data_IF_719347996529
#
_entry.id   IF_719347996529
#
_cell.length_a   1.000
_cell.length_b   1.000
_cell.length_c   1.000
_cell.angle_alpha   90.00
_cell.angle_beta   90.00
_cell.angle_gamma   90.00
#
_symmetry.space_group_name_H-M   'P 1'
#
loop_
_entity.id
_entity.type
_entity.pdbx_description
1 polymer ?
#
# COMPACT_ATOMS: atom_id res chain seq x y z
N UNK A 1 36.35 -32.32 -4.76
CA UNK A 1 35.69 -33.08 -3.45
C UNK A 1 36.16 -32.15 -2.37
N UNK A 2 35.11 -31.38 -1.48
CA UNK A 2 35.84 -30.88 -0.39
C UNK A 2 36.36 -32.05 0.88
N UNK A 3 36.58 -31.21 1.74
CA UNK A 3 37.38 -32.17 2.92
C UNK A 3 36.00 -32.16 3.44
N UNK A 4 35.71 -33.12 4.26
CA UNK A 4 34.14 -33.24 5.14
C UNK A 4 34.78 -33.12 6.89
N UNK A 5 34.03 -32.26 7.45
CA UNK A 5 34.10 -32.20 9.08
C UNK A 5 33.39 -33.34 9.65
N UNK A 6 34.05 -34.01 10.86
CA UNK A 6 33.37 -34.42 11.75
C UNK A 6 33.45 -33.99 13.08
N UNK A 7 32.51 -33.82 14.28
CA UNK A 7 33.04 -34.14 15.50
C UNK A 7 32.50 -34.94 16.03
N UNK A 8 33.37 -35.49 16.98
CA UNK A 8 33.75 -36.50 18.32
C UNK A 8 33.86 -35.72 19.22
N UNK A 9 33.30 -36.56 20.45
CA UNK A 9 32.71 -36.16 21.75
C UNK A 9 33.98 -36.37 22.58
N UNK A 10 34.11 -36.48 23.76
CA UNK A 10 35.29 -36.45 24.90
C UNK A 10 35.72 -37.85 24.94
N UNK A 11 34.45 -38.76 24.41
CA UNK A 11 34.53 -40.90 24.19
C UNK A 11 35.10 -41.06 22.85
N UNK A 12 35.27 -40.08 22.13
CA UNK A 12 35.40 -40.17 21.06
C UNK A 12 34.35 -40.69 19.92
N UNK A 13 33.34 -40.80 20.45
CA UNK A 13 31.92 -40.86 19.58
C UNK A 13 32.06 -39.92 18.85
N UNK A 14 31.11 -40.08 17.50
CA UNK A 14 31.01 -39.17 16.55
C UNK A 14 29.56 -38.91 16.61
N UNK A 15 29.36 -37.54 16.63
CA UNK A 15 28.08 -37.20 16.81
C UNK A 15 27.80 -36.96 15.41
N UNK A 16 26.02 -37.17 15.86
CA UNK A 16 25.23 -37.91 14.23
C UNK A 16 24.01 -36.65 14.74
N UNK A 17 23.55 -35.86 13.37
CA UNK A 17 21.81 -35.25 13.22
C UNK A 17 22.13 -34.84 14.83
N UNK A 18 22.70 -33.62 14.99
CA UNK A 18 22.32 -32.52 15.90
C UNK A 18 23.28 -31.39 16.06
N UNK A 19 22.85 -30.48 16.65
CA UNK A 19 23.50 -29.49 16.77
C UNK A 19 24.86 -29.19 17.71
N UNK A 20 25.79 -28.36 17.13
CA UNK A 20 27.59 -28.12 17.89
C UNK A 20 27.46 -27.09 18.13
N UNK A 21 27.72 -27.13 19.18
CA UNK A 21 27.87 -25.28 20.65
C UNK A 21 27.26 -24.46 20.34
N UNK A 22 25.91 -24.23 19.35
CA UNK A 22 24.91 -23.91 18.65
C UNK A 22 25.24 -23.12 17.33
N UNK A 23 26.36 -23.51 16.77
CA UNK A 23 26.99 -22.65 15.88
C UNK A 23 27.15 -23.98 14.25
N UNK A 24 27.10 -25.33 14.61
CA UNK A 24 27.65 -26.30 13.45
C UNK A 24 26.51 -27.31 13.68
N UNK A 25 25.89 -27.85 12.32
CA UNK A 25 25.20 -28.73 12.38
C UNK A 25 26.04 -30.50 12.30
N UNK A 26 25.66 -30.93 12.31
CA UNK A 26 26.29 -32.29 11.50
C UNK A 26 25.18 -33.35 11.21
N UNK A 27 24.88 -33.67 9.94
CA UNK A 27 23.95 -34.96 9.48
C UNK A 27 24.14 -36.37 10.02
N UNK A 28 23.25 -36.89 9.52
CA UNK A 28 23.06 -38.01 10.17
C UNK A 28 24.14 -39.12 9.53
N UNK A 29 25.28 -38.60 8.51
CA UNK A 29 26.26 -39.02 7.96
C UNK A 29 27.18 -38.91 9.32
N UNK A 30 26.97 -37.73 10.21
CA UNK A 30 28.15 -37.47 11.06
C UNK A 30 28.63 -36.15 10.53
N UNK A 31 28.78 -36.12 9.12
CA UNK A 31 29.29 -34.87 8.73
C UNK A 31 28.92 -33.37 8.52
N UNK A 32 29.88 -32.03 8.76
CA UNK A 32 28.96 -30.75 9.16
C UNK A 32 28.34 -30.55 7.73
N UNK A 33 27.36 -30.08 8.06
CA UNK A 33 26.41 -29.01 6.80
C UNK A 33 27.03 -28.23 6.77
N UNK A 34 26.87 -27.64 5.11
CA UNK A 34 27.54 -26.39 4.56
C UNK A 34 26.94 -26.08 3.28
N UNK A 35 26.46 -24.72 2.95
CA UNK A 35 25.84 -24.38 2.00
C UNK A 35 24.51 -24.88 1.95
N UNK A 36 23.89 -25.32 3.37
CA UNK A 36 22.33 -25.53 3.17
C UNK A 36 21.32 -25.11 4.61
N UNK A 37 20.03 -25.41 4.21
CA UNK A 37 18.74 -25.11 5.03
C UNK A 37 19.30 -26.59 5.57
N UNK A 38 18.66 -26.06 7.11
CA UNK A 38 18.37 -27.09 7.89
C UNK A 38 17.18 -26.49 8.99
N UNK A 39 15.82 -27.75 8.72
CA UNK A 39 14.85 -27.62 9.94
C UNK A 39 15.41 -28.06 11.36
N UNK A 40 14.67 -27.72 11.92
CA UNK A 40 14.59 -27.35 13.59
C UNK A 40 13.34 -27.91 13.96
N UNK A 41 13.01 -28.71 14.97
CA UNK A 41 11.56 -28.39 15.82
C UNK A 41 11.60 -27.87 16.30
N UNK A 42 10.40 -27.74 17.24
CA UNK A 42 10.64 -27.26 18.45
C UNK A 42 11.07 -28.23 20.12
N UNK A 43 11.44 -27.75 21.04
CA UNK A 43 12.07 -28.92 21.65
C UNK A 43 13.22 -29.69 21.36
N UNK A 44 13.90 -29.45 20.12
CA UNK A 44 15.24 -29.77 19.65
C UNK A 44 16.34 -29.48 20.15
N UNK A 45 17.55 -29.65 19.71
CA UNK A 45 18.59 -29.23 20.74
C UNK A 45 19.00 -28.01 19.81
N UNK A 46 18.26 -27.40 18.86
CA UNK A 46 18.68 -26.11 18.26
C UNK A 46 18.62 -24.59 18.88
N UNK A 47 19.68 -24.04 18.20
CA UNK A 47 19.69 -22.85 19.16
C UNK A 47 18.57 -22.05 19.24
N UNK A 48 17.57 -22.00 18.41
CA UNK A 48 15.97 -21.58 18.85
C UNK A 48 15.10 -22.43 19.20
N UNK A 49 14.38 -22.57 20.72
CA UNK A 49 13.44 -23.48 21.27
C UNK A 49 12.33 -23.45 20.36
N UNK A 50 12.14 -22.29 19.53
CA UNK A 50 10.81 -22.24 18.87
C UNK A 50 10.56 -22.98 17.68
N UNK A 51 12.08 -23.63 17.30
CA UNK A 51 12.55 -24.71 16.25
C UNK A 51 12.39 -23.42 15.15
N UNK A 52 12.46 -24.05 13.76
CA UNK A 52 12.01 -23.06 12.37
C UNK A 52 13.52 -23.55 11.43
N UNK A 53 13.50 -22.69 10.13
CA UNK A 53 14.55 -23.05 9.35
C UNK A 53 15.84 -21.85 9.58
N UNK A 54 16.77 -22.80 9.54
CA UNK A 54 18.28 -22.22 10.12
C UNK A 54 19.06 -22.63 8.48
N UNK A 55 20.50 -21.60 8.40
CA UNK A 55 21.51 -21.74 6.96
C UNK A 55 22.79 -21.52 7.51
N UNK A 56 23.11 -22.75 7.58
CA UNK A 56 24.76 -22.94 7.30
C UNK A 56 25.43 -22.52 6.32
N UNK A 57 26.33 -22.05 6.51
CA UNK A 57 27.36 -20.82 5.61
C UNK A 57 28.54 -22.08 4.29
N UNK A 58 28.95 -21.58 3.46
CA UNK A 58 30.33 -22.04 3.18
C UNK A 58 31.47 -22.49 4.26
N UNK A 59 30.92 -22.14 5.67
CA UNK A 59 32.08 -22.84 6.31
C UNK A 59 31.76 -23.53 7.59
N UNK A 60 30.48 -23.57 7.30
CA UNK A 60 29.39 -24.80 8.15
C UNK A 60 28.98 -23.98 9.31
N UNK A 61 29.00 -22.48 9.40
CA UNK A 61 28.65 -21.87 10.83
C UNK A 61 27.15 -21.45 10.02
N UNK A 62 26.30 -21.34 11.08
CA UNK A 62 25.05 -20.81 11.32
C UNK A 62 25.31 -19.18 11.09
N UNK A 63 24.05 -18.87 10.20
CA UNK A 63 24.00 -17.42 10.17
C UNK A 63 23.07 -16.89 10.74
N UNK A 64 23.71 -15.76 11.71
CA UNK A 64 22.74 -15.04 12.68
C UNK A 64 22.74 -13.31 12.31
N UNK A 65 21.81 -13.00 13.38
CA UNK A 65 21.48 -11.77 12.84
C UNK A 65 21.69 -10.78 11.51
N UNK A 66 21.63 -11.00 10.87
CA UNK A 66 22.17 -10.97 9.19
C UNK A 66 20.97 -10.77 7.78
N UNK A 67 20.63 -10.45 7.07
CA UNK A 67 20.14 -10.33 5.51
C UNK A 67 21.48 -11.35 4.68
N UNK A 68 20.73 -12.58 4.18
CA UNK A 68 21.92 -13.09 2.69
C UNK A 68 20.98 -13.39 1.51
N UNK A 69 21.73 -13.21 0.92
CA UNK A 69 21.42 -13.57 -0.91
C UNK A 69 21.47 -15.20 -0.72
N UNK A 70 20.58 -16.16 -1.11
CA UNK A 70 20.93 -17.27 -0.94
C UNK A 70 20.19 -17.59 -2.50
N UNK A 71 20.45 -18.15 -3.69
CA UNK A 71 19.68 -18.58 -5.05
C UNK A 71 19.34 -17.53 -5.12
N UNK A 72 19.62 -16.19 -5.35
CA UNK A 72 18.93 -15.01 -6.16
C UNK A 72 17.64 -14.49 -5.10
N UNK A 73 17.66 -15.49 -3.68
CA UNK A 73 16.27 -14.66 -2.85
C UNK A 73 17.36 -13.98 -1.25
N UNK A 74 16.39 -13.26 -1.00
CA UNK A 74 16.81 -12.07 -0.06
C UNK A 74 16.32 -12.82 1.27
N UNK A 75 16.73 -13.06 2.05
CA UNK A 75 16.83 -13.77 3.85
C UNK A 75 17.46 -12.88 4.55
N UNK A 76 16.17 -13.16 5.84
CA UNK A 76 16.99 -12.67 6.99
C UNK A 76 16.76 -13.18 8.10
N UNK A 77 17.95 -13.41 9.56
CA UNK A 77 18.38 -14.50 10.31
C UNK A 77 18.50 -13.57 11.59
N UNK A 78 17.43 -14.06 12.47
CA UNK A 78 17.43 -13.42 13.99
C UNK A 78 18.52 -13.43 14.31
N UNK A 79 19.05 -13.10 15.92
CA UNK A 79 19.76 -12.94 16.67
C UNK A 79 19.93 -15.17 17.40
N UNK A 80 19.11 -15.92 17.17
CA UNK A 80 18.99 -17.03 17.12
C UNK A 80 19.51 -17.71 15.99
N UNK A 81 19.24 -17.55 14.94
CA UNK A 81 19.39 -17.57 13.34
C UNK A 81 18.74 -18.25 12.90
N UNK A 82 17.28 -18.01 13.36
CA UNK A 82 16.06 -18.73 12.64
C UNK A 82 16.24 -17.75 11.64
N UNK A 83 15.23 -17.98 10.54
CA UNK A 83 14.71 -17.95 9.61
C UNK A 83 13.66 -16.95 9.44
N UNK A 84 13.26 -15.87 9.48
CA UNK A 84 12.67 -14.84 9.86
C UNK A 84 11.50 -15.25 8.60
N UNK A 85 10.26 -14.66 8.45
CA UNK A 85 9.33 -15.14 8.10
C UNK A 85 7.50 -14.18 8.38
N UNK A 86 7.07 -13.59 7.54
CA UNK A 86 5.94 -12.57 7.89
C UNK A 86 6.58 -11.14 7.66
N UNK A 87 5.49 -10.52 8.30
CA UNK A 87 6.59 -9.14 8.52
C UNK A 87 7.79 -8.59 9.22
N UNK A 88 8.44 -7.70 8.58
CA UNK A 88 9.58 -8.00 9.53
C UNK A 88 9.94 -5.97 9.02
N UNK A 89 10.13 -5.44 10.53
CA UNK A 89 10.59 -3.98 10.25
C UNK A 89 12.49 -4.41 10.88
N UNK A 90 13.27 -3.39 9.60
CA UNK A 90 14.39 -3.90 10.45
C UNK A 90 14.72 -2.49 11.41
N UNK A 91 15.94 -2.73 12.02
CA UNK A 91 16.70 -1.94 12.70
C UNK A 91 16.75 0.13 12.41
N UNK A 92 16.54 -0.11 10.91
CA UNK A 92 17.03 0.90 10.23
C UNK A 92 14.85 1.72 9.85
N UNK A 93 13.98 1.32 10.42
CA UNK A 93 12.69 1.00 10.26
C UNK A 93 12.36 0.93 9.22
N UNK A 94 12.92 0.53 8.11
CA UNK A 94 12.25 -0.03 6.50
C UNK A 94 11.71 -1.59 6.82
N UNK A 95 10.35 -1.43 6.54
CA UNK A 95 9.23 -2.77 6.39
C UNK A 95 9.33 -3.68 5.20
N UNK A 96 9.57 -4.76 5.36
CA UNK A 96 9.93 -6.00 4.47
C UNK A 96 8.27 -7.20 4.58
N UNK A 97 8.19 -8.06 3.80
CA UNK A 97 7.49 -9.04 3.91
C UNK A 97 8.57 -10.05 3.34
N UNK A 98 8.14 -10.99 3.91
CA UNK A 98 9.03 -12.43 3.94
C UNK A 98 8.48 -13.80 3.43
N UNK A 99 7.00 -13.32 3.33
CA UNK A 99 5.78 -14.66 2.97
C UNK A 99 6.00 -15.43 4.56
N UNK A 100 5.82 -16.95 4.28
CA UNK A 100 5.37 -17.71 4.79
C UNK A 100 6.54 -18.45 6.23
N UNK A 101 6.33 -19.11 6.45
CA UNK A 101 7.44 -19.71 8.05
C UNK A 101 8.03 -21.25 7.00
N UNK A 102 8.10 -21.29 5.53
CA UNK A 102 8.84 -22.23 4.83
C UNK A 102 9.10 -22.01 3.44
N UNK A 103 9.09 -20.39 3.40
CA UNK A 103 9.37 -19.61 2.29
C UNK A 103 10.74 -18.49 3.08
N UNK A 104 10.06 -17.72 3.73
CA UNK A 104 11.36 -16.46 4.17
C UNK A 104 11.98 -15.62 3.20
N UNK A 105 11.72 -15.67 2.12
CA UNK A 105 12.29 -14.89 0.96
C UNK A 105 11.61 -13.58 0.60
N UNK A 106 12.00 -12.65 1.15
CA UNK A 106 11.89 -10.83 1.07
C UNK A 106 10.81 -11.11 -0.54
N UNK A 107 9.67 -10.71 -0.55
CA UNK A 107 8.98 -10.13 -1.45
C UNK A 107 9.28 -8.82 -2.31
N UNK A 108 9.07 -8.99 -3.57
CA UNK A 108 9.10 -7.52 -4.16
C UNK A 108 8.09 -7.65 -4.98
N UNK A 109 7.83 -6.38 -5.53
CA UNK A 109 6.52 -5.79 -6.37
C UNK A 109 5.43 -5.69 -6.07
N UNK A 110 4.10 -5.38 -6.85
CA UNK A 110 2.93 -5.65 -5.83
C UNK A 110 2.70 -6.63 -5.06
N UNK A 111 1.52 -6.82 -4.11
CA UNK A 111 1.34 -7.68 -3.26
C UNK A 111 0.17 -7.50 -2.32
N UNK A 112 -0.90 -8.07 -2.56
CA UNK A 112 -2.05 -7.74 -1.71
C UNK A 112 -2.11 -8.08 -0.55
N UNK A 113 -1.98 -8.15 0.14
CA UNK A 113 -1.86 -8.85 1.85
C UNK A 113 -3.14 -8.31 3.07
N UNK A 114 -3.70 -9.35 3.46
CA UNK A 114 -4.97 -9.08 4.72
C UNK A 114 -3.87 -7.96 5.93
N UNK A 115 -4.25 -7.17 5.65
CA UNK A 115 -3.73 -5.52 6.94
C UNK A 115 -4.94 -5.37 7.77
N UNK A 116 -4.55 -5.33 9.09
CA UNK A 116 -5.80 -4.83 10.35
C UNK A 116 -5.02 -4.02 10.80
N UNK A 117 -4.01 -3.12 10.35
CA UNK A 117 -3.87 -1.52 10.77
C UNK A 117 -2.69 -1.88 11.99
N UNK A 118 -2.11 -3.40 12.43
CA UNK A 118 -0.51 -3.58 12.88
C UNK A 118 -0.13 -4.44 12.26
N UNK A 119 1.57 -4.44 12.33
CA UNK A 119 2.64 -5.06 11.54
C UNK A 119 2.91 -6.17 12.72
N UNK A 120 1.99 -6.92 13.63
CA UNK A 120 2.34 -8.01 15.10
C UNK A 120 3.67 -8.85 14.47
N UNK A 121 4.33 -8.87 15.01
CA UNK A 121 4.92 -10.53 15.08
C UNK A 121 4.16 -11.44 16.03
N UNK A 122 2.77 -11.33 16.29
CA UNK A 122 2.23 -12.07 17.18
C UNK A 122 2.22 -13.42 16.34
N UNK A 123 2.79 -14.34 16.89
CA UNK A 123 2.23 -15.42 16.63
C UNK A 123 2.57 -16.18 14.97
N UNK A 124 3.19 -15.82 14.23
CA UNK A 124 3.39 -16.41 13.23
C UNK A 124 2.69 -16.80 11.88
N UNK A 125 0.99 -16.17 12.45
CA UNK A 125 0.37 -16.34 11.49
C UNK A 125 0.62 -15.10 10.45
N UNK A 126 0.84 -15.91 9.46
CA UNK A 126 1.03 -15.09 7.39
C UNK A 126 -0.22 -14.50 7.60
N UNK A 127 -0.91 -13.16 6.86
CA UNK A 127 -1.82 -12.75 6.83
C UNK A 127 -1.87 -13.55 5.26
N UNK A 128 -2.88 -13.69 5.31
CA UNK A 128 -2.74 -15.05 4.32
C UNK A 128 -3.16 -13.44 2.86
N UNK A 129 -2.73 -14.08 1.26
CA UNK A 129 -3.49 -13.36 0.30
C UNK A 129 -5.02 -13.25 0.18
N UNK A 130 -5.41 -12.58 0.53
CA UNK A 130 -7.04 -12.64 0.17
C UNK A 130 -7.62 -12.51 -1.18
N UNK A 131 -8.40 -12.90 -1.82
CA UNK A 131 -9.37 -12.86 -2.69
C UNK A 131 -10.53 -12.19 -2.57
N UNK A 132 -10.27 -10.68 -2.35
CA UNK A 132 -11.23 -10.15 -2.21
C UNK A 132 -11.48 -9.04 -0.76
N UNK A 133 -10.50 -8.58 -0.67
CA UNK A 133 -10.35 -7.42 0.10
C UNK A 133 -8.89 -6.68 1.23
N UNK A 134 -8.12 -7.54 0.48
CA UNK A 134 -6.67 -6.84 1.18
C UNK A 134 -6.44 -5.64 0.86
N UNK A 135 -5.23 -5.14 1.40
CA UNK A 135 -4.77 -4.04 1.26
C UNK A 135 -3.21 -4.36 -0.03
N UNK A 136 -3.30 -3.33 -0.53
CA UNK A 136 -2.19 -3.63 -1.69
C UNK A 136 -0.96 -2.74 -1.26
N UNK A 137 0.33 -3.27 -1.16
CA UNK A 137 2.01 -2.56 -1.01
C UNK A 137 2.81 -2.62 -2.20
N UNK A 138 3.53 -2.10 -2.12
CA UNK A 138 4.70 -2.24 -3.11
C UNK A 138 5.96 -2.29 -2.30
N UNK A 139 6.86 -3.91 -2.47
CA UNK A 139 7.92 -3.95 -2.45
C UNK A 139 9.10 -3.70 -3.39
N UNK A 140 10.18 -2.64 -3.02
CA UNK A 140 11.51 -2.50 -3.96
C UNK A 140 12.20 -3.59 -4.25
N UNK A 141 12.94 -3.73 -5.53
CA UNK A 141 13.86 -4.80 -5.50
C UNK A 141 14.71 -4.72 -4.64
N UNK A 142 14.92 -4.00 -3.51
CA UNK A 142 15.37 -4.39 -2.49
C UNK A 142 14.95 -5.40 -1.24
N UNK A 143 13.41 -5.16 -1.57
CA UNK A 143 12.31 -5.81 -0.65
C UNK A 143 11.80 -4.72 0.08
N UNK A 144 12.21 -3.66 0.18
CA UNK A 144 11.75 -3.02 0.90
C UNK A 144 10.34 -2.29 0.62
N UNK A 145 9.49 -2.43 1.74
CA UNK A 145 8.01 -1.81 1.11
C UNK A 145 8.16 -0.02 0.66
N UNK A 146 7.32 0.64 0.01
CA UNK A 146 7.25 2.04 -0.19
C UNK A 146 6.06 2.38 0.75
N UNK A 147 6.42 3.17 1.86
CA UNK A 147 5.95 3.81 2.66
C UNK A 147 6.26 5.19 3.11
N UNK A 148 5.21 6.61 3.39
CA UNK A 148 5.70 7.62 4.01
C UNK A 148 6.70 7.51 5.06
N UNK A 149 7.40 8.73 5.31
CA UNK A 149 8.57 8.87 6.29
C UNK A 149 7.48 9.36 7.59
N UNK A 150 6.41 9.92 7.68
CA UNK A 150 5.92 10.54 8.97
C UNK A 150 4.66 10.06 8.73
N UNK A 151 3.99 10.18 9.77
CA UNK A 151 2.08 9.95 10.38
C UNK A 151 1.64 10.98 9.49
N UNK A 152 0.17 10.20 9.17
CA UNK A 152 -0.64 11.21 8.38
C UNK A 152 -0.14 12.08 6.79
N UNK A 153 0.87 11.73 6.27
CA UNK A 153 1.48 11.73 5.03
C UNK A 153 1.67 10.85 4.53
N UNK A 154 1.79 10.92 2.71
CA UNK A 154 2.25 9.61 1.76
C UNK A 154 3.25 9.84 1.16
N UNK A 155 4.02 8.74 0.66
CA UNK A 155 5.02 8.34 -0.05
C UNK A 155 4.60 8.25 -1.13
N UNK A 156 4.64 9.25 -2.43
CA UNK A 156 4.64 9.16 -3.96
C UNK A 156 5.52 8.31 -4.71
N UNK A 157 5.46 7.33 -5.58
CA UNK A 157 5.75 6.74 -6.69
C UNK A 157 5.33 6.63 -8.15
N UNK A 158 6.29 6.63 -8.77
CA UNK A 158 5.91 6.18 -10.17
C UNK A 158 6.48 5.05 -10.46
N UNK A 159 5.40 4.01 -10.68
CA UNK A 159 5.24 2.56 -11.21
C UNK A 159 4.76 2.35 -12.41
N UNK A 160 5.60 1.77 -13.10
CA UNK A 160 5.00 1.45 -14.65
C UNK A 160 4.31 2.91 -15.50
N UNK A 161 4.51 3.86 -15.03
CA UNK A 161 3.95 5.57 -15.78
C UNK A 161 3.14 6.03 -14.40
N UNK A 162 2.61 5.28 -13.87
CA UNK A 162 1.23 5.64 -12.93
C UNK A 162 1.92 5.98 -11.85
N UNK A 163 1.32 7.14 -11.07
CA UNK A 163 1.74 7.70 -9.90
C UNK A 163 0.45 6.56 -9.26
N UNK A 164 1.39 6.99 -7.47
CA UNK A 164 0.70 5.76 -6.27
C UNK A 164 0.99 6.40 -5.15
N UNK A 165 -0.06 6.36 -4.18
CA UNK A 165 0.60 6.91 -3.05
C UNK A 165 0.61 5.93 -1.88
N UNK A 166 1.15 5.94 -0.90
CA UNK A 166 1.44 4.46 -0.12
C UNK A 166 1.38 5.76 1.53
N UNK A 167 0.97 4.87 2.37
CA UNK A 167 1.14 5.51 3.62
C UNK A 167 2.09 5.49 4.79
N UNK A 168 2.38 5.66 6.02
CA UNK A 168 2.97 5.58 6.92
C UNK A 168 3.23 3.71 6.75
N UNK A 169 1.94 3.06 6.79
CA UNK A 169 2.08 1.56 7.09
C UNK A 169 2.29 0.97 5.70
N UNK A 170 2.70 1.54 4.41
CA UNK A 170 3.07 1.47 3.37
C UNK A 170 1.98 0.60 2.39
N UNK A 171 0.41 1.21 3.10
CA UNK A 171 -0.88 0.51 2.84
C UNK A 171 -1.24 1.73 1.31
N UNK A 172 -1.31 1.21 0.00
CA UNK A 172 -1.79 1.94 -0.87
C UNK A 172 -2.59 3.07 -1.14
N UNK A 173 -2.91 3.72 -1.42
CA UNK A 173 -3.75 5.05 -1.14
C UNK A 173 -4.80 5.02 -2.33
N UNK A 174 -5.98 4.57 -2.12
CA UNK A 174 -7.00 4.22 -2.90
C UNK A 174 -8.59 5.78 -2.68
N UNK A 175 -9.41 5.29 -3.75
CA UNK A 175 -10.42 6.65 -3.70
C UNK A 175 -9.87 8.24 -3.70
N UNK A 176 -10.50 8.84 -3.13
CA UNK A 176 -10.08 10.53 -2.64
C UNK A 176 -9.45 10.11 -1.89
N UNK A 177 -8.50 10.81 -1.54
CA UNK A 177 -7.25 11.53 -0.92
C UNK A 177 -6.85 12.86 -0.92
N UNK A 178 -7.14 12.88 0.55
CA UNK A 178 -6.02 14.81 1.23
C UNK A 178 -4.75 14.73 0.87
N UNK A 179 -3.73 15.20 -0.05
CA UNK A 179 -2.70 14.54 -0.27
C UNK A 179 -1.95 15.62 0.71
N UNK A 180 -2.33 16.95 0.99
CA UNK A 180 -1.39 17.81 1.83
C UNK A 180 -1.52 17.34 3.53
N UNK A 181 -2.43 16.76 3.99
CA UNK A 181 -2.82 16.65 5.38
C UNK A 181 -3.48 15.07 5.64
N UNK A 182 -3.75 14.39 6.11
CA UNK A 182 -4.87 13.11 6.18
C UNK A 182 -5.58 13.35 6.96
N UNK A 183 -5.25 14.25 8.24
CA UNK A 183 -5.90 14.82 9.23
C UNK A 183 -6.74 15.95 8.97
N UNK A 184 -6.79 16.39 7.90
CA UNK A 184 -6.89 17.31 7.34
C UNK A 184 -8.25 17.01 6.99
N UNK A 185 -9.20 16.43 7.11
CA UNK A 185 -10.72 16.22 6.84
C UNK A 185 -11.29 17.46 6.82
N UNK A 186 -11.09 18.27 7.38
CA UNK A 186 -11.82 19.49 7.39
C UNK A 186 -11.73 19.78 5.96
N UNK A 187 -12.73 19.58 4.77
CA UNK A 187 -12.39 19.91 3.63
C UNK A 187 -11.96 21.20 3.16
N UNK A 188 -11.26 21.62 3.22
CA UNK A 188 -10.69 22.77 2.47
C UNK A 188 -11.22 22.85 0.97
N UNK A 189 -11.73 21.83 0.77
CA UNK A 189 -12.41 21.64 -0.45
C UNK A 189 -11.66 21.30 -1.86
N UNK A 190 -12.50 20.41 -2.67
CA UNK A 190 -11.38 19.64 -3.56
C UNK A 190 -10.52 19.97 -4.13
N UNK A 191 -9.96 21.27 -4.08
CA UNK A 191 -9.06 21.61 -4.54
C UNK A 191 -7.71 21.07 -3.56
N UNK A 192 -8.03 20.34 -2.74
CA UNK A 192 -6.49 20.06 -2.45
C UNK A 192 -6.60 17.84 -2.17
N UNK A 193 -7.31 18.11 -2.90
CA UNK A 193 -8.04 16.40 -3.38
C UNK A 193 -7.23 15.26 -4.68
N UNK A 194 -6.76 14.30 -4.78
CA UNK A 194 -6.75 13.66 -5.97
C UNK A 194 -7.57 12.43 -5.52
N UNK A 195 -7.44 11.56 -6.67
CA UNK A 195 -8.51 10.44 -6.55
C UNK A 195 -7.54 9.22 -7.02
N UNK A 196 -7.63 8.56 -6.69
CA UNK A 196 -6.57 7.29 -7.29
C UNK A 196 -7.51 5.59 -7.38
N UNK A 197 -9.00 5.97 -7.86
CA UNK A 197 -9.05 5.14 -8.22
C UNK A 197 -9.80 3.88 -7.34
N UNK A 198 -10.38 2.64 -7.34
CA UNK A 198 -11.04 1.43 -6.62
C UNK A 198 -9.85 0.70 -5.85
N UNK A 199 -10.37 0.12 -5.14
CA UNK A 199 -9.56 -0.86 -3.85
C UNK A 199 -8.18 -1.35 -4.54
N UNK A 200 -8.71 -2.07 -6.01
CA UNK A 200 -7.86 -2.85 -6.36
C UNK A 200 -6.55 -1.83 -7.95
N UNK A 201 -7.12 -0.78 -7.81
CA UNK A 201 -6.55 0.74 -9.03
C UNK A 201 -5.29 1.22 -8.46
N UNK A 202 -5.94 2.09 -7.45
CA UNK A 202 -4.74 3.09 -6.65
C UNK A 202 -3.34 3.75 -7.61
N UNK A 203 -4.05 4.19 -8.96
CA UNK A 203 -3.72 5.44 -9.73
C UNK A 203 -4.19 6.27 -9.54
N UNK A 204 -3.29 7.39 -9.72
CA UNK A 204 -3.64 8.66 -9.84
C UNK A 204 -4.87 9.28 -11.12
N UNK A 205 -6.07 9.19 -10.72
CA UNK A 205 -6.64 9.80 -11.92
C UNK A 205 -6.16 11.28 -12.64
N UNK A 206 -6.24 10.52 -14.05
CA UNK A 206 -6.10 11.85 -15.81
C UNK A 206 -7.30 11.66 -15.89
N UNK A 207 -7.86 13.08 -16.57
CA UNK A 207 -8.47 13.42 -17.69
C UNK A 207 -10.37 12.99 -16.92
N UNK A 208 -11.17 13.02 -17.82
CA UNK A 208 -12.45 12.23 -17.39
C UNK A 208 -11.92 10.87 -16.72
N UNK A 209 -13.36 11.10 -15.77
CA UNK A 209 -13.61 10.13 -14.93
C UNK A 209 -15.06 10.24 -14.44
N UNK A 210 -16.08 9.21 -14.65
CA UNK A 210 -17.40 8.85 -13.83
C UNK A 210 -17.02 8.09 -13.02
N UNK A 211 -17.41 8.77 -11.49
CA UNK A 211 -17.42 8.41 -10.42
C UNK A 211 -19.27 7.94 -9.87
N UNK A 212 -19.56 7.45 -9.60
CA UNK A 212 -20.90 6.98 -8.47
C UNK A 212 -20.56 6.75 -7.79
N UNK A 213 -21.36 6.69 -6.67
CA UNK A 213 -21.58 5.81 -5.49
C UNK A 213 -22.51 4.91 -5.79
N UNK A 214 -21.43 3.67 -5.18
CA UNK A 214 -22.78 2.07 -4.93
C UNK A 214 -23.25 2.02 -3.92
N UNK A 215 -24.86 1.75 -4.53
CA UNK A 215 -25.78 1.67 -3.60
C UNK A 215 -26.48 0.55 -3.11
N UNK A 216 -24.83 -0.49 -3.40
CA UNK A 216 -25.04 -2.06 -2.19
C UNK A 216 -23.85 -1.44 -1.39
N UNK A 217 -23.05 -0.89 -1.44
CA UNK A 217 -22.44 -0.39 -0.20
C UNK A 217 -22.31 0.47 0.67
N UNK A 218 -23.58 0.10 1.45
CA UNK A 218 -24.54 0.84 2.78
C UNK A 218 -23.96 0.63 4.01
N UNK A 219 -22.88 -0.04 4.29
CA UNK A 219 -22.47 -0.72 5.53
C UNK A 219 -20.49 -0.15 5.68
N UNK A 220 -19.95 0.27 4.48
CA UNK A 220 -18.61 1.28 4.33
C UNK A 220 -18.84 2.74 4.71
N UNK A 221 -19.03 3.12 6.21
CA UNK A 221 -18.80 4.48 6.79
C UNK A 221 -18.01 4.97 6.48
N UNK A 222 -16.57 4.28 5.54
CA UNK A 222 -15.51 5.24 5.27
C UNK A 222 -15.44 5.26 3.58
N UNK A 223 -16.36 4.73 2.40
CA UNK A 223 -16.41 5.28 1.43
C UNK A 223 -17.52 6.40 0.92
N UNK A 224 -16.72 7.59 1.09
CA UNK A 224 -17.13 8.88 0.45
C UNK A 224 -16.61 9.34 -1.18
N UNK A 225 -17.72 9.29 -2.19
CA UNK A 225 -17.40 9.54 -3.55
C UNK A 225 -18.20 10.78 -3.82
N UNK A 226 -16.89 11.72 -3.35
CA UNK A 226 -16.75 13.06 -3.10
C UNK A 226 -16.81 13.64 -2.05
N UNK A 227 -16.21 15.22 -2.59
CA UNK A 227 -16.12 16.38 -1.25
C UNK A 227 -18.15 16.84 -0.70
N UNK A 228 -17.64 16.47 0.74
CA UNK A 228 -18.95 16.65 1.46
C UNK A 228 -19.41 17.83 1.18
N UNK A 229 -20.70 17.90 0.86
CA UNK A 229 -22.00 18.85 0.30
C UNK A 229 -22.23 19.57 1.92
N UNK A 230 -22.03 19.04 2.83
CA UNK A 230 -22.04 20.09 4.20
C UNK A 230 -21.03 19.93 5.19
N UNK A 231 -21.44 20.35 6.23
CA UNK A 231 -20.31 20.66 7.61
C UNK A 231 -20.43 19.55 8.43
N UNK A 232 -20.83 18.39 8.05
CA UNK A 232 -21.47 17.66 8.82
C UNK A 232 -19.69 16.54 8.43
N UNK A 233 -18.73 17.03 9.88
CA UNK A 233 -17.74 16.53 10.14
C UNK A 233 -17.37 15.32 10.76
N UNK A 234 -18.43 14.68 10.80
CA UNK A 234 -19.08 13.11 11.41
C UNK A 234 -18.01 11.96 10.79
N UNK A 235 -17.98 12.73 8.83
CA UNK A 235 -17.56 11.37 8.23
C UNK A 235 -16.19 12.11 7.16
N UNK A 236 -15.73 12.48 8.19
CA UNK A 236 -14.30 12.84 7.71
C UNK A 236 -14.55 14.20 6.56
N UNK A 237 -15.14 14.63 6.66
CA UNK A 237 -15.70 15.57 5.54
C UNK A 237 -15.95 15.25 4.42
N UNK A 238 -16.21 14.12 3.89
CA UNK A 238 -16.39 13.46 2.37
C UNK A 238 -17.85 12.79 2.82
N UNK A 239 -19.19 13.75 3.20
CA UNK A 239 -20.81 13.22 3.18
C UNK A 239 -21.07 12.79 1.55
N UNK A 240 -22.11 12.30 1.34
CA UNK A 240 -22.48 12.15 0.09
C UNK A 240 -24.33 12.64 0.26
N UNK A 241 -24.79 13.26 -0.54
CA UNK A 241 -25.75 14.39 -0.77
C UNK A 241 -26.26 13.54 -2.49
N UNK A 242 -25.78 12.24 -2.79
CA UNK A 242 -26.74 12.13 -3.72
C UNK A 242 -27.88 11.13 -3.35
N UNK A 243 -29.00 11.74 -3.77
CA UNK A 243 -30.05 11.59 -3.67
C UNK A 243 -30.43 11.13 -5.12
N UNK A 244 -29.82 9.56 -4.96
CA UNK A 244 -29.90 8.57 -6.45
C UNK A 244 -29.35 7.91 -6.64
N UNK A 245 -28.33 7.22 -6.61
CA UNK A 245 -27.31 6.50 -6.97
C UNK A 245 -26.72 6.73 -8.41
N UNK A 246 -26.75 8.24 -9.01
CA UNK A 246 -26.43 8.50 -10.46
C UNK A 246 -24.95 9.31 -9.90
N UNK A 247 -24.02 8.62 -10.47
CA UNK A 247 -22.76 9.10 -10.44
C UNK A 247 -22.87 10.61 -11.27
N UNK A 248 -21.13 10.90 -11.47
CA UNK A 248 -20.86 11.88 -11.81
C UNK A 248 -19.91 12.07 -13.09
N UNK A 249 -19.35 13.16 -13.66
CA UNK A 249 -17.95 13.36 -14.20
C UNK A 249 -17.56 14.31 -13.57
N UNK A 250 -15.87 13.95 -13.67
CA UNK A 250 -15.03 14.49 -12.97
C UNK A 250 -14.05 14.74 -14.05
N UNK A 251 -13.36 15.88 -13.89
CA UNK A 251 -11.87 15.76 -14.83
C UNK A 251 -10.71 15.94 -13.96
N UNK A 252 -9.50 15.55 -14.06
CA UNK A 252 -8.19 15.79 -13.29
C UNK A 252 -7.37 15.96 -14.64
N UNK A 253 -6.99 17.20 -13.76
CA UNK A 253 -5.45 17.60 -15.09
C UNK A 253 -4.08 16.23 -14.63
N UNK A 254 -3.08 17.04 -15.49
CA UNK A 254 -1.96 16.19 -15.81
C UNK A 254 -1.27 15.83 -14.27
N UNK A 255 -1.64 16.82 -13.15
CA UNK A 255 -1.49 16.51 -11.66
C UNK A 255 -2.30 15.56 -10.97
N UNK A 256 -3.48 15.11 -10.91
CA UNK A 256 -4.44 14.67 -10.80
C UNK A 256 -5.37 15.44 -9.93
N UNK A 257 -4.85 16.94 -10.03
CA UNK A 257 -5.63 18.12 -10.00
C UNK A 257 -7.16 18.23 -10.11
N UNK A 258 -8.46 17.72 -9.31
CA UNK A 258 -10.09 18.06 -10.04
C UNK A 258 -10.05 19.47 -10.63
N UNK A 259 -10.97 19.37 -12.09
CA UNK A 259 -11.40 20.44 -11.44
C UNK A 259 -12.67 21.14 -11.16
N UNK A 260 -13.19 22.03 -10.60
CA UNK A 260 -14.07 22.72 -9.84
C UNK A 260 -14.49 24.11 -9.42
N UNK A 261 -15.36 24.58 -9.46
CA UNK A 261 -15.80 26.16 -9.39
C UNK A 261 -15.27 26.77 -8.09
N UNK A 262 -14.21 27.72 -8.78
CA UNK A 262 -13.54 28.32 -7.63
C UNK A 262 -14.70 29.23 -7.51
N UNK A 263 -14.60 29.72 -5.54
CA UNK A 263 -15.45 31.11 -5.09
C UNK A 263 -14.68 32.35 -5.65
N UNK A 264 -13.61 32.21 -6.36
CA UNK A 264 -12.77 33.19 -6.63
C UNK A 264 -13.20 33.89 -8.01
N UNK A 265 -14.32 33.08 -8.63
CA UNK A 265 -14.50 32.97 -9.95
C UNK A 265 -15.39 34.76 -10.16
N UNK A 266 -14.97 35.43 -11.40
CA UNK A 266 -15.60 36.51 -11.37
C UNK A 266 -16.10 36.72 -12.88
N UNK A 267 -15.90 35.59 -13.56
CA UNK A 267 -16.09 35.53 -15.36
C UNK A 267 -16.55 34.16 -15.62
N UNK A 268 -17.11 34.12 -16.56
CA UNK A 268 -17.51 32.61 -17.33
C UNK A 268 -15.84 31.97 -17.29
N UNK A 269 -15.18 32.48 -18.07
CA UNK A 269 -13.82 31.95 -18.61
C UNK A 269 -13.58 31.68 -16.57
N UNK A 270 -13.66 32.09 -15.63
CA UNK A 270 -12.91 31.54 -14.70
C UNK A 270 -13.55 30.73 -13.63
N UNK A 271 -15.34 30.82 -14.36
CA UNK A 271 -16.07 29.66 -13.48
C UNK A 271 -15.92 28.37 -14.58
N UNK A 272 -15.78 28.28 -15.81
CA UNK A 272 -15.60 26.92 -16.34
C UNK A 272 -13.90 26.65 -16.59
N UNK A 273 -13.65 25.59 -16.86
CA UNK A 273 -12.67 24.10 -17.55
C UNK A 273 -12.69 23.89 -18.97
N UNK A 274 -11.30 24.46 -19.36
CA UNK A 274 -11.02 24.12 -20.94
C UNK A 274 -10.40 22.48 -21.06
N UNK A 275 -11.41 22.04 -21.74
CA UNK A 275 -11.02 20.42 -21.94
C UNK A 275 -10.86 20.41 -23.17
N UNK A 276 -9.75 19.87 -24.22
CA UNK A 276 -9.99 19.48 -25.72
C UNK A 276 -10.57 20.51 -26.34
N UNK A 277 -10.31 21.76 -26.11
CA UNK A 277 -10.85 22.85 -26.51
C UNK A 277 -12.58 23.23 -26.56
N UNK A 278 -12.82 22.67 -25.68
CA UNK A 278 -14.19 22.70 -25.05
C UNK A 278 -14.18 23.85 -23.75
N UNK A 279 -15.50 24.07 -23.23
CA UNK A 279 -15.55 24.42 -22.36
C UNK A 279 -16.60 23.78 -21.42
N UNK A 280 -16.38 23.24 -19.92
CA UNK A 280 -17.13 22.64 -18.93
C UNK A 280 -17.26 23.26 -17.61
N UNK A 281 -18.84 23.07 -17.31
CA UNK A 281 -18.97 23.22 -15.67
C UNK A 281 -18.88 22.67 -14.67
N UNK A 282 -18.20 23.01 -13.69
CA UNK A 282 -17.90 21.89 -12.51
C UNK A 282 -18.73 22.79 -11.63
N UNK A 283 -19.24 22.05 -10.89
CA UNK A 283 -19.47 22.45 -9.26
C UNK A 283 -18.45 23.07 -8.45
N UNK A 284 -18.56 23.81 -7.06
CA UNK A 284 -17.56 23.72 -5.91
C UNK A 284 -17.32 22.00 -5.18
N UNK A 285 -18.42 20.96 -6.13
CA UNK A 285 -17.50 19.98 -4.84
C UNK A 285 -16.85 18.96 -6.67
N UNK A 286 -16.74 19.75 -7.90
CA UNK A 286 -15.74 19.36 -9.12
C UNK A 286 -16.62 18.25 -9.89
N UNK A 287 -18.45 18.36 -9.63
CA UNK A 287 -19.42 17.56 -10.33
C UNK A 287 -19.48 18.22 -11.76
N UNK A 288 -18.98 17.92 -13.01
CA UNK A 288 -19.53 18.35 -14.41
C UNK A 288 -21.00 18.45 -14.45
N UNK A 289 -21.82 19.73 -15.06
CA UNK A 289 -23.02 19.82 -14.51
C UNK A 289 -23.31 20.65 -16.00
N UNK A 290 -24.50 19.80 -16.60
CA UNK A 290 -25.11 20.42 -17.81
C UNK A 290 -26.37 20.94 -17.58
N UNK A 291 -27.22 21.49 -19.10
CA UNK A 291 -28.10 22.45 -18.91
C UNK A 291 -27.79 23.91 -19.13
N UNK A 292 -28.21 24.70 -18.42
CA UNK A 292 -29.00 26.18 -18.36
C UNK A 292 -28.47 26.37 -17.09
N UNK A 293 -26.77 26.76 -17.18
CA UNK A 293 -26.06 26.88 -15.70
C UNK A 293 -25.57 28.53 -15.32
N UNK A 294 -25.53 28.89 -13.99
CA UNK A 294 -24.65 30.38 -13.98
C UNK A 294 -24.52 30.47 -12.77
N UNK A 295 -23.20 31.24 -12.34
CA UNK A 295 -23.06 31.65 -11.22
C UNK A 295 -23.24 33.41 -11.00
N UNK A 296 -23.42 33.77 -9.42
CA UNK A 296 -23.27 35.26 -9.06
C UNK A 296 -21.96 35.77 -8.82
N UNK A 297 -21.71 36.90 -9.56
CA UNK A 297 -20.52 37.68 -9.64
C UNK A 297 -20.67 38.26 -8.41
N UNK A 298 -19.11 38.88 -7.93
CA UNK A 298 -18.91 39.91 -6.17
C UNK A 298 -20.31 40.73 -6.38
N UNK A 299 -20.23 41.25 -7.79
CA UNK A 299 -21.54 42.62 -8.26
C UNK A 299 -22.88 42.70 -7.73
N UNK A 300 -22.70 41.16 -7.63
CA UNK A 300 -24.20 40.58 -8.01
C UNK A 300 -25.15 40.51 -9.32
N UNK A 301 -24.48 40.23 -10.08
CA UNK A 301 -25.10 40.15 -11.74
C UNK A 301 -24.73 38.72 -12.27
N UNK A 302 -25.72 38.36 -12.78
CA UNK A 302 -25.83 36.84 -12.56
C UNK A 302 -24.65 36.52 -14.05
N UNK A 303 -23.88 35.52 -14.38
CA UNK A 303 -23.89 35.28 -16.16
C UNK A 303 -24.30 33.88 -15.81
N UNK A 304 -24.91 33.67 -16.88
CA UNK A 304 -25.25 32.05 -17.37
C UNK A 304 -24.78 31.53 -18.67
N UNK A 305 -24.75 30.67 -19.02
CA UNK A 305 -24.56 29.76 -20.36
C UNK A 305 -25.21 28.34 -20.21
N UNK A 306 -25.66 28.03 -21.17
CA UNK A 306 -25.58 26.67 -21.92
C UNK A 306 -24.96 25.83 -21.71
N UNK A 307 -24.79 24.48 -21.15
CA UNK A 307 -23.74 23.19 -20.86
C UNK A 307 -24.71 22.13 -21.66
N UNK A 308 -24.83 21.49 -22.36
CA UNK A 308 -24.95 20.79 -23.02
C UNK A 308 -26.21 20.31 -22.67
N UNK A 309 -27.10 18.86 -23.35
CA UNK A 309 -28.75 18.82 -23.16
C UNK A 309 -28.63 17.89 -21.68
N UNK A 310 -27.18 16.91 -21.47
CA UNK A 310 -27.41 16.13 -20.28
C UNK A 310 -25.94 15.88 -19.86
N UNK A 311 -25.85 14.86 -19.02
CA UNK A 311 -25.01 15.26 -18.22
C UNK A 311 -23.60 14.29 -19.12
N UNK A 312 -23.73 13.70 -20.40
CA UNK A 312 -23.08 13.00 -21.04
C UNK A 312 -22.39 14.40 -22.04
N UNK A 313 -22.92 15.29 -22.33
CA UNK A 313 -22.46 16.23 -23.16
C UNK A 313 -21.49 17.36 -22.94
N UNK A 314 -22.31 18.08 -21.41
CA UNK A 314 -22.18 18.64 -20.74
C UNK A 314 -20.64 20.17 -21.24
N UNK A 315 -20.83 20.03 -22.46
CA UNK A 315 -19.85 21.04 -22.99
C UNK A 315 -20.80 22.33 -23.68
N UNK A 316 -19.82 23.32 -23.58
CA UNK A 316 -20.59 24.48 -24.15
C UNK A 316 -20.02 25.21 -25.49
#
# INVERSE_FOLDING_TARGET
>A
SGANYYYLDSDGVMARSQWIDDTYYVGSSGARASNRWVWAGEDSDAPSSDGGWFYLDANGRMVTDTWRVINDHRYHFDSDGRMSYGWLTDEDGSLYYLGDENDGAARTGWLCLDYDGEYGQEDGEVAAVLSGGGTWFYFQENGRAIRAAGENTYANRTINGYRYYFDENGAMATGWVSVGNREANDATGISTLEYFGGADEGQMARGWRYLYDDPEDTDDEDFSFGPATSSDASHGGWAHDYEGGDGAWYYFDNNGTPAYLSTAAQSLSGATTRVDGHRYFFDEYGRMKSGLLGFVRADGTVVSAYFGADDSDGAM
#
